data_IF_776755155955
#
_entry.id   IF_776755155955
#
_cell.length_a   1.000
_cell.length_b   1.000
_cell.length_c   1.000
_cell.angle_alpha   90.00
_cell.angle_beta   90.00
_cell.angle_gamma   90.00
#
_symmetry.space_group_name_H-M   'P 1'
#
loop_
_entity.id
_entity.type
_entity.pdbx_description
1 polymer ?
#
# COMPACT_ATOMS: atom_id res chain seq x y z
N UNK A 1 -7.32 -0.45 -7.82
CA UNK A 1 -6.09 -1.37 -8.07
C UNK A 1 -5.66 -1.33 -7.71
N UNK A 2 -4.78 -2.45 -6.70
CA UNK A 2 -3.26 -2.82 -6.07
C UNK A 2 -2.22 -1.94 -6.53
N UNK A 3 -1.22 -1.44 -5.88
CA UNK A 3 -0.55 -0.54 -6.44
C UNK A 3 0.38 -1.49 -6.96
N UNK A 4 0.75 -2.83 -6.72
CA UNK A 4 1.59 -3.97 -7.52
C UNK A 4 1.13 -4.24 -8.78
N UNK A 5 -0.14 -4.20 -8.44
CA UNK A 5 -1.23 -5.24 -10.23
C UNK A 5 -0.94 -3.87 -11.09
N UNK A 6 -1.03 -2.52 -10.48
CA UNK A 6 -0.94 -1.51 -11.47
C UNK A 6 0.19 -1.20 -12.12
N UNK A 7 1.24 -1.37 -10.79
CA UNK A 7 2.50 -1.19 -11.54
C UNK A 7 3.08 -2.43 -13.51
N UNK A 8 2.71 -3.26 -12.67
CA UNK A 8 2.68 -4.92 -13.33
C UNK A 8 2.10 -4.59 -14.75
N UNK A 9 0.92 -4.11 -14.96
CA UNK A 9 -0.04 -3.96 -16.23
C UNK A 9 0.13 -2.72 -16.62
N UNK A 10 0.68 -1.67 -16.30
CA UNK A 10 1.19 -0.42 -16.65
C UNK A 10 3.02 -0.62 -17.44
N UNK A 11 3.76 -0.66 -16.52
CA UNK A 11 4.63 -0.78 -16.89
C UNK A 11 5.49 -2.22 -17.18
N UNK A 12 4.85 -3.27 -16.37
CA UNK A 12 6.07 -4.54 -16.75
C UNK A 12 5.47 -5.26 -18.19
N UNK A 13 4.17 -5.19 -18.35
CA UNK A 13 3.42 -5.80 -19.90
C UNK A 13 4.35 -5.68 -20.58
N UNK A 14 5.17 -4.63 -21.19
CA UNK A 14 5.79 -4.04 -22.21
C UNK A 14 7.32 -4.77 -21.94
N UNK A 15 7.56 -5.06 -20.87
CA UNK A 15 9.36 -5.94 -20.72
C UNK A 15 8.64 -7.39 -21.35
N UNK A 16 7.15 -7.88 -21.20
CA UNK A 16 7.05 -9.55 -21.31
C UNK A 16 6.47 -9.76 -22.86
N UNK A 17 5.78 -8.93 -23.63
CA UNK A 17 5.40 -8.44 -24.94
C UNK A 17 6.20 -8.13 -25.32
N UNK A 18 7.72 -7.40 -25.46
CA UNK A 18 8.67 -6.59 -26.53
C UNK A 18 8.81 -7.75 -27.56
N UNK A 19 8.57 -8.87 -27.35
CA UNK A 19 8.69 -10.05 -28.70
C UNK A 19 7.96 -10.16 -29.33
N UNK A 20 6.56 -9.46 -29.27
CA UNK A 20 5.40 -9.68 -29.34
C UNK A 20 4.33 -8.86 -30.28
N UNK A 21 4.16 -7.84 -31.21
CA UNK A 21 4.45 -6.64 -31.43
C UNK A 21 2.97 -5.96 -31.47
N UNK A 22 2.38 -7.06 -31.85
CA UNK A 22 0.44 -7.17 -31.61
C UNK A 22 0.11 -7.31 -30.03
N UNK A 23 0.22 -7.71 -29.45
CA UNK A 23 0.31 -7.53 -28.32
C UNK A 23 0.64 -6.41 -27.53
N UNK A 24 1.83 -6.53 -27.79
CA UNK A 24 2.56 -4.94 -26.98
C UNK A 24 1.87 -3.54 -27.50
N UNK A 25 1.13 -3.62 -28.61
CA UNK A 25 0.78 -2.44 -29.10
C UNK A 25 -1.10 -2.60 -28.37
N UNK A 26 -1.72 -3.89 -28.01
CA UNK A 26 -2.78 -4.14 -26.87
C UNK A 26 -2.07 -3.54 -26.05
N UNK A 27 -0.95 -3.86 -25.12
CA UNK A 27 -0.63 -3.65 -23.70
C UNK A 27 -0.30 -2.33 -23.16
N UNK A 28 0.58 -1.42 -24.62
CA UNK A 28 0.31 -0.15 -24.67
C UNK A 28 -1.24 1.01 -24.43
N UNK A 29 -1.82 0.63 -25.18
CA UNK A 29 -3.29 0.83 -25.35
C UNK A 29 -3.83 0.69 -24.05
N UNK A 30 -3.75 -0.03 -23.00
CA UNK A 30 -3.97 -0.52 -21.89
C UNK A 30 -3.28 0.28 -21.03
N UNK A 31 -2.02 0.25 -20.83
CA UNK A 31 -1.59 0.87 -19.95
C UNK A 31 -1.79 2.32 -19.61
N UNK A 32 -2.39 3.15 -20.62
CA UNK A 32 -2.45 4.92 -20.72
C UNK A 32 -4.09 4.89 -19.87
N UNK A 33 -4.56 3.43 -19.82
CA UNK A 33 -5.67 3.76 -19.35
C UNK A 33 -5.61 2.98 -17.73
N UNK A 34 -4.39 2.46 -16.93
CA UNK A 34 -4.39 1.71 -15.76
C UNK A 34 -4.12 3.23 -14.86
N UNK A 35 -4.83 3.22 -13.92
CA UNK A 35 -4.57 4.05 -12.53
C UNK A 35 -4.06 3.11 -11.05
N UNK A 36 -3.55 3.68 -10.71
CA UNK A 36 -3.79 2.99 -8.87
C UNK A 36 -4.95 3.94 -8.62
N UNK A 37 -5.45 3.47 -7.29
CA UNK A 37 -6.94 4.31 -7.08
C UNK A 37 -6.74 5.49 -6.15
N UNK A 38 -6.02 5.90 -5.40
CA UNK A 38 -5.53 7.05 -4.86
C UNK A 38 -5.51 8.15 -6.15
N UNK A 39 -4.43 7.80 -6.97
CA UNK A 39 -4.34 8.33 -8.42
C UNK A 39 -5.36 8.56 -9.24
N UNK A 40 -6.61 7.66 -9.42
CA UNK A 40 -7.44 8.20 -10.31
C UNK A 40 -8.37 9.22 -8.85
N UNK A 41 -8.21 9.29 -8.28
CA UNK A 41 -9.66 9.70 -7.81
C UNK A 41 -9.17 11.24 -7.50
N UNK A 42 -7.46 11.28 -7.25
CA UNK A 42 -6.93 12.90 -7.27
C UNK A 42 -6.52 13.54 -8.67
N UNK A 43 -5.99 12.32 -9.77
CA UNK A 43 -5.75 13.42 -10.78
C UNK A 43 -6.55 13.24 -11.73
N UNK A 44 -7.37 12.37 -11.90
CA UNK A 44 -8.17 12.06 -13.12
C UNK A 44 -9.85 12.66 -12.71
N UNK A 45 -10.03 12.35 -11.38
CA UNK A 45 -11.46 12.89 -11.09
C UNK A 45 -11.45 14.26 -10.73
N UNK A 46 -10.39 14.69 -9.99
CA UNK A 46 -9.74 15.82 -9.61
C UNK A 46 -10.43 16.08 -8.08
N UNK A 47 -10.79 14.93 -7.13
CA UNK A 47 -11.43 14.61 -5.98
C UNK A 47 -10.35 14.54 -4.87
N UNK A 48 -10.13 15.65 -3.81
CA UNK A 48 -9.30 15.51 -2.67
C UNK A 48 -10.09 15.08 -1.53
N UNK A 49 -11.73 15.53 -1.28
CA UNK A 49 -12.18 15.10 -0.34
C UNK A 49 -14.09 14.50 -0.82
N UNK A 50 -13.54 12.81 -0.19
CA UNK A 50 -14.60 11.97 -0.61
C UNK A 50 -15.70 11.99 0.04
N UNK A 51 -15.80 12.68 1.34
CA UNK A 51 -16.82 12.74 2.21
C UNK A 51 -16.67 11.64 3.61
N UNK A 52 -15.65 11.21 3.82
CA UNK A 52 -15.49 9.85 4.57
C UNK A 52 -15.32 10.91 6.24
N UNK A 53 -15.15 9.46 6.67
CA UNK A 53 -15.20 9.83 8.35
C UNK A 53 -14.61 8.37 9.26
N UNK A 54 -13.59 8.61 9.78
CA UNK A 54 -12.97 7.40 10.57
C UNK A 54 -12.67 8.31 12.14
N UNK A 55 -13.44 7.95 12.59
CA UNK A 55 -12.51 8.47 14.10
C UNK A 55 -11.33 7.29 14.66
N UNK A 56 -10.58 7.56 14.30
CA UNK A 56 -9.31 6.09 14.94
C UNK A 56 -7.83 6.86 14.75
N UNK A 57 -6.93 6.28 14.81
CA UNK A 57 -5.72 6.61 14.92
C UNK A 57 -5.16 5.54 13.71
N UNK A 58 -4.51 6.50 12.37
CA UNK A 58 -3.85 5.79 11.55
C UNK A 58 -2.69 5.99 11.25
N UNK A 59 -1.80 5.20 10.94
CA UNK A 59 -0.66 5.34 10.07
C UNK A 59 -0.58 4.67 8.98
N UNK A 60 0.22 5.32 8.09
CA UNK A 60 0.16 4.88 6.68
C UNK A 60 1.23 4.10 5.85
N UNK A 61 1.45 3.06 5.30
CA UNK A 61 2.68 2.43 4.28
C UNK A 61 2.60 2.54 3.10
N UNK A 62 3.81 3.58 2.95
CA UNK A 62 3.95 3.51 1.24
C UNK A 62 4.94 2.78 0.98
N UNK A 63 3.55 1.86 -0.33
CA UNK A 63 4.09 0.43 -1.50
C UNK A 63 5.64 1.49 -1.77
N UNK A 64 6.26 0.29 -2.09
CA UNK A 64 7.85 0.48 -2.91
C UNK A 64 7.02 0.59 -4.48
N UNK A 65 6.25 -0.10 -5.07
CA UNK A 65 5.81 0.08 -6.01
C UNK A 65 4.78 1.12 -6.63
N UNK A 66 4.29 2.07 -5.87
CA UNK A 66 3.57 3.35 -5.58
C UNK A 66 3.74 4.41 -5.62
N UNK A 67 5.00 4.57 -4.84
CA UNK A 67 5.92 5.72 -4.27
C UNK A 67 7.49 5.28 -5.04
N UNK A 68 7.97 4.57 -5.42
CA UNK A 68 9.04 4.61 -6.01
C UNK A 68 9.25 4.38 -7.47
N UNK A 69 8.24 3.11 -7.83
CA UNK A 69 8.39 2.63 -8.88
C UNK A 69 6.71 3.51 -9.84
N UNK A 70 6.01 3.74 -9.27
CA UNK A 70 4.93 4.45 -9.91
C UNK A 70 4.91 6.09 -9.72
N UNK A 71 5.90 6.83 -9.01
CA UNK A 71 6.18 8.58 -8.72
C UNK A 71 5.22 8.62 -7.71
N UNK A 72 4.29 7.87 -7.45
CA UNK A 72 2.69 8.32 -6.97
C UNK A 72 2.83 8.55 -4.91
N UNK A 73 3.22 9.61 -4.65
CA UNK A 73 3.65 9.87 -3.45
C UNK A 73 1.85 10.79 -2.51
N UNK A 74 1.88 11.71 -2.98
CA UNK A 74 0.62 12.55 -2.61
C UNK A 74 -0.73 12.52 -2.66
N UNK A 75 -0.63 11.92 -3.78
CA UNK A 75 -2.35 11.47 -3.53
C UNK A 75 -2.88 10.35 -2.20
N UNK A 76 -2.28 9.53 -1.78
CA UNK A 76 -3.42 9.14 -0.83
C UNK A 76 -2.78 9.72 0.35
N UNK A 77 -2.31 10.73 0.53
CA UNK A 77 -1.61 11.59 1.82
C UNK A 77 -3.21 12.72 1.64
N UNK A 78 -3.47 13.25 0.25
CA UNK A 78 -4.28 14.65 0.47
C UNK A 78 -5.57 13.53 0.38
N UNK A 79 -5.41 12.63 -0.12
CA UNK A 79 -7.03 11.70 0.54
C UNK A 79 -7.37 11.44 1.79
N UNK A 80 -6.12 11.24 2.35
CA UNK A 80 -6.35 10.67 4.23
C UNK A 80 -6.64 11.82 4.74
N UNK A 81 -6.14 12.90 4.66
CA UNK A 81 -6.07 14.28 5.16
C UNK A 81 -7.36 14.73 4.99
N UNK A 82 -8.33 14.39 4.48
CA UNK A 82 -9.44 14.96 3.89
C UNK A 82 -10.35 14.40 4.99
N UNK A 83 -9.90 12.90 5.14
CA UNK A 83 -11.35 12.29 6.01
C UNK A 83 -11.34 12.92 7.50
N UNK A 84 -12.64 13.06 7.72
CA UNK A 84 -13.04 14.07 9.17
C UNK A 84 -12.62 12.50 10.62
N UNK A 85 -12.22 13.46 11.46
CA UNK A 85 -11.86 12.96 12.76
C UNK A 85 -11.10 11.88 12.64
N UNK A 86 -10.06 11.58 11.53
CA UNK A 86 -8.95 10.51 11.78
C UNK A 86 -7.42 11.51 12.38
N UNK A 87 -7.20 10.89 13.14
CA UNK A 87 -5.67 11.19 14.18
C UNK A 87 -4.48 10.58 13.11
N UNK A 88 -4.20 11.11 12.25
CA UNK A 88 -3.18 10.36 11.24
C UNK A 88 -1.94 10.84 11.50
N UNK A 89 -0.97 9.86 11.60
CA UNK A 89 0.06 9.77 12.71
C UNK A 89 1.23 9.44 11.62
N UNK A 90 2.37 9.93 11.71
CA UNK A 90 3.31 9.60 10.42
C UNK A 90 4.28 8.55 10.94
N UNK A 91 4.33 7.50 10.24
CA UNK A 91 4.73 6.39 9.98
C UNK A 91 6.81 6.47 10.08
N UNK A 92 7.61 6.22 10.82
CA UNK A 92 9.14 6.69 10.46
C UNK A 92 9.44 5.40 9.34
N UNK A 93 9.98 6.10 8.41
CA UNK A 93 10.72 4.94 7.28
C UNK A 93 9.73 4.63 6.73
N UNK A 94 8.12 4.89 6.78
CA UNK A 94 7.51 4.76 5.71
C UNK A 94 8.11 4.04 4.30
N UNK A 95 8.28 4.50 3.79
CA UNK A 95 9.26 3.68 2.55
C UNK A 95 10.01 2.92 2.52
N UNK A 96 10.54 1.95 4.11
CA UNK A 96 10.97 1.00 4.19
C UNK A 96 9.93 -0.18 3.68
N UNK A 97 10.11 -0.86 2.60
CA UNK A 97 9.54 -1.85 2.25
C UNK A 97 8.90 -2.77 3.19
N UNK A 98 8.14 -4.04 2.86
CA UNK A 98 7.20 -4.96 3.79
C UNK A 98 7.85 -6.05 3.68
N UNK A 99 9.03 -6.02 3.28
CA UNK A 99 9.56 -7.45 2.43
C UNK A 99 8.65 -8.35 1.99
N UNK A 100 7.29 -7.96 1.33
CA UNK A 100 6.55 -9.74 1.03
C UNK A 100 7.77 -9.82 -0.55
N UNK A 101 7.82 -8.71 -1.96
CA UNK A 101 8.49 -8.74 -2.60
C UNK A 101 7.81 -9.69 -3.68
N UNK A 102 6.61 -10.71 -3.48
CA UNK A 102 5.85 -11.42 -4.31
C UNK A 102 6.67 -12.86 -4.06
N UNK A 103 7.66 -13.89 -5.00
CA UNK A 103 8.20 -14.54 -5.08
C UNK A 103 9.44 -14.54 -4.53
N UNK A 104 9.53 -12.90 -3.89
CA UNK A 104 10.96 -13.12 -2.85
C UNK A 104 10.85 -13.26 -1.54
N UNK A 105 10.08 -13.83 -1.46
CA UNK A 105 9.34 -13.94 0.88
C UNK A 105 9.03 -15.43 0.41
N UNK A 106 8.98 -16.09 -0.66
CA UNK A 106 9.15 -17.68 -0.74
C UNK A 106 10.40 -18.14 -1.02
N UNK A 107 11.38 -17.50 -1.82
CA UNK A 107 12.74 -17.57 -2.23
C UNK A 107 13.22 -17.80 -1.08
N UNK A 108 13.33 -16.41 -0.35
CA UNK A 108 14.10 -15.86 0.64
C UNK A 108 13.10 -15.37 2.00
N UNK A 109 12.75 -16.41 2.50
CA UNK A 109 11.59 -16.61 3.84
C UNK A 109 12.39 -15.82 5.01
N UNK A 110 13.62 -16.40 5.21
CA UNK A 110 14.45 -15.48 6.37
C UNK A 110 14.89 -13.86 6.16
N UNK A 111 15.30 -13.54 5.28
CA UNK A 111 15.25 -12.84 5.29
C UNK A 111 14.13 -11.66 4.70
N UNK A 112 12.98 -11.94 4.23
CA UNK A 112 11.40 -11.57 4.16
C UNK A 112 11.14 -11.37 5.33
N UNK A 113 11.13 -12.26 5.91
CA UNK A 113 10.69 -12.21 7.73
C UNK A 113 11.32 -11.33 8.75
N UNK A 114 12.99 -10.79 8.44
CA UNK A 114 13.43 -9.75 8.79
C UNK A 114 12.93 -8.57 8.79
N UNK A 115 12.65 -8.24 7.68
CA UNK A 115 12.18 -6.99 6.88
C UNK A 115 10.72 -6.62 7.37
N UNK A 116 10.02 -7.97 7.05
CA UNK A 116 8.32 -7.84 7.87
C UNK A 116 8.66 -7.29 9.62
N UNK A 117 9.42 -8.34 9.81
CA UNK A 117 9.33 -8.07 11.16
C UNK A 117 10.01 -7.03 11.69
N UNK A 118 11.11 -6.02 10.93
CA UNK A 118 10.86 -4.64 11.68
C UNK A 118 9.96 -3.88 11.15
N UNK A 119 9.17 -3.69 10.15
CA UNK A 119 8.33 -2.88 9.34
C UNK A 119 7.00 -2.99 10.45
N UNK A 120 6.49 -4.58 10.91
CA UNK A 120 5.35 -4.42 11.91
C UNK A 120 6.01 -3.50 13.07
N UNK A 121 7.05 -3.65 13.85
CA UNK A 121 7.55 -3.19 15.35
C UNK A 121 7.87 -1.70 14.79
N UNK A 122 8.12 -1.23 13.72
CA UNK A 122 7.92 -0.25 13.39
C UNK A 122 6.18 0.58 13.59
N UNK A 123 5.37 -0.10 12.47
CA UNK A 123 4.40 0.28 13.22
C UNK A 123 3.57 0.21 14.47
N UNK A 124 4.18 -0.63 15.11
CA UNK A 124 3.50 -0.75 16.85
C UNK A 124 4.01 0.31 17.61
N UNK A 125 5.09 0.52 17.45
CA UNK A 125 6.10 2.03 17.72
C UNK A 125 5.57 3.82 17.82
N UNK A 126 4.50 3.58 16.71
CA UNK A 126 3.85 4.65 16.33
C UNK A 126 2.95 4.68 17.65
N UNK A 127 1.95 3.74 18.08
CA UNK A 127 0.68 4.47 18.79
C UNK A 127 -0.34 4.26 18.03
N UNK A 128 -0.26 4.17 16.79
CA UNK A 128 -1.27 3.90 15.78
C UNK A 128 -2.44 2.43 15.50
N UNK A 129 -3.76 2.60 16.03
CA UNK A 129 -4.61 1.54 15.91
C UNK A 129 -4.92 0.91 14.79
N UNK A 130 -4.81 2.02 13.63
CA UNK A 130 -4.45 1.30 12.42
C UNK A 130 -3.47 1.22 11.56
N UNK A 131 -3.04 0.53 10.40
CA UNK A 131 -2.23 0.52 9.75
C UNK A 131 -3.06 0.50 8.18
N UNK A 132 -2.71 1.89 7.58
CA UNK A 132 -3.23 1.68 6.34
C UNK A 132 -2.37 1.38 4.66
N UNK A 133 -2.57 1.24 3.89
CA UNK A 133 -2.28 1.67 2.67
C UNK A 133 -2.48 1.01 1.07
N UNK A 134 -2.50 1.16 0.28
CA UNK A 134 -2.83 0.83 -1.54
C UNK A 134 -2.45 -0.20 -1.92
N UNK A 135 -1.51 -0.97 -1.36
CA UNK A 135 -1.28 -2.03 -2.15
C UNK A 135 -1.26 -4.05 -1.01
N UNK A 136 -2.72 -4.60 -1.86
CA UNK A 136 -3.03 -5.29 -0.40
C UNK A 136 -1.91 -6.55 -0.46
N UNK A 137 -0.99 -6.39 -0.55
CA UNK A 137 -0.02 -7.65 -0.92
C UNK A 137 1.05 -7.17 0.22
N UNK A 138 1.03 -5.84 0.14
CA UNK A 138 2.52 -5.21 1.34
C UNK A 138 1.53 -5.37 2.50
N UNK A 139 0.04 -5.17 2.86
CA UNK A 139 -0.59 -5.01 3.69
C UNK A 139 -1.05 -6.44 4.24
N UNK A 140 -1.08 -7.35 3.44
CA UNK A 140 -0.87 -8.93 3.89
C UNK A 140 -0.47 -9.42 4.65
N UNK A 141 0.99 -9.17 3.96
CA UNK A 141 2.68 -9.71 4.95
C UNK A 141 2.17 -9.01 6.29
N UNK A 142 2.27 -7.98 5.86
CA UNK A 142 2.54 -7.26 7.58
C UNK A 142 1.12 -7.54 8.84
N UNK A 143 0.32 -7.69 8.02
CA UNK A 143 -1.13 -8.18 8.88
C UNK A 143 -0.49 -9.66 9.40
N UNK A 144 -0.19 -10.33 9.07
CA UNK A 144 0.48 -11.87 9.15
C UNK A 144 1.53 -11.59 10.40
N UNK A 145 2.72 -10.90 9.86
CA UNK A 145 3.66 -10.40 11.08
C UNK A 145 3.27 -9.82 12.17
N UNK A 146 1.98 -8.35 12.29
CA UNK A 146 1.49 -7.81 13.39
C UNK A 146 0.43 -8.97 13.99
N UNK A 147 -0.31 -10.13 13.74
CA UNK A 147 -0.59 -10.94 14.41
C UNK A 147 -0.10 -12.39 15.28
N UNK A 148 1.10 -12.14 14.74
CA UNK A 148 2.67 -13.21 15.14
C UNK A 148 3.20 -12.85 16.29
N UNK A 149 3.82 -11.14 16.02
CA UNK A 149 3.82 -10.68 16.77
C UNK A 149 3.11 -10.58 18.43
N UNK A 150 1.96 -9.79 17.94
CA UNK A 150 0.98 -10.12 19.34
C UNK A 150 0.29 -11.47 19.81
N UNK A 151 0.82 -12.39 19.16
CA UNK A 151 0.70 -13.80 19.97
C UNK A 151 2.13 -13.95 20.50
N UNK A 152 3.12 -13.91 20.30
CA UNK A 152 4.16 -14.24 20.81
C UNK A 152 4.28 -13.22 21.93
N UNK A 153 3.60 -11.92 22.27
CA UNK A 153 3.22 -11.12 23.02
C UNK A 153 4.67 -9.99 23.16
N UNK A 154 5.03 -9.95 22.03
CA UNK A 154 6.36 -8.91 21.48
C UNK A 154 5.34 -7.37 21.26
N UNK A 155 4.10 -7.26 21.37
CA UNK A 155 3.57 -6.17 20.89
C UNK A 155 2.23 -6.60 21.47
N UNK A 156 1.87 -5.35 22.69
CA UNK A 156 0.72 -5.76 23.47
C UNK A 156 -1.39 -5.51 22.89
N UNK A 157 -0.58 -4.96 22.09
CA UNK A 157 -1.97 -4.51 21.28
C UNK A 157 -1.97 -4.89 19.96
N UNK A 158 -3.18 -5.46 19.66
CA UNK A 158 -3.92 -5.57 18.18
C UNK A 158 -4.03 -4.50 17.10
N UNK A 159 -3.54 -4.74 16.14
CA UNK A 159 -3.18 -3.45 15.32
C UNK A 159 -4.17 -3.76 13.83
N UNK A 160 -5.06 -2.87 13.63
CA UNK A 160 -6.00 -3.34 12.37
C UNK A 160 -5.50 -2.84 11.32
N UNK A 161 -5.60 -3.91 9.99
CA UNK A 161 -4.63 -3.75 8.82
C UNK A 161 -6.20 -3.26 7.63
N UNK A 162 -6.21 -2.33 7.29
CA UNK A 162 -7.10 -1.71 6.52
C UNK A 162 -6.35 -1.14 5.08
N UNK A 163 -7.07 -1.53 4.26
CA UNK A 163 -6.39 -1.08 2.56
C UNK A 163 -7.23 0.50 2.54
N UNK A 164 -6.35 1.29 1.91
CA UNK A 164 -7.00 2.85 2.26
C UNK A 164 -8.16 3.01 1.17
N UNK A 165 -8.77 2.15 -0.10
CA UNK A 165 -10.45 2.54 0.18
C UNK A 165 -11.36 2.15 0.96
N UNK A 166 -11.05 1.59 2.16
CA UNK A 166 -12.05 0.82 3.35
C UNK A 166 -12.04 1.98 4.38
N UNK A 167 -10.94 3.03 4.39
CA UNK A 167 -11.04 4.31 5.19
C UNK A 167 -11.98 5.39 4.06
N UNK A 168 -11.45 5.08 2.92
CA UNK A 168 -12.29 6.48 1.96
C UNK A 168 -13.76 5.97 2.10
N UNK A 169 -14.31 4.59 2.25
CA UNK A 169 -15.64 4.21 2.14
C UNK A 169 -16.01 4.38 3.46
N UNK A 170 -15.60 5.17 4.70
CA UNK A 170 -16.54 5.03 6.29
C UNK A 170 -17.25 6.15 5.92
N UNK A 171 -18.59 6.38 6.76
CA UNK A 171 -19.37 7.32 6.89
C UNK A 171 -19.72 7.64 8.08
#
# INVERSE_FOLDING_TARGET
MSGSCAFAIRDEYHHFLKDQPEWLARAERLSGKIYEFTQFITDVLGVEDVGARFNDSVTYHTSCHVTRLMGIKEPPFKLLKNVKDINLIELPRADRCCGFGGTFSVKNPEISEVMTREKALEIASTGANVISGSDQACLMNIAGMLDRLHKEGEIDRRIKVMHIAEILNCR
#
